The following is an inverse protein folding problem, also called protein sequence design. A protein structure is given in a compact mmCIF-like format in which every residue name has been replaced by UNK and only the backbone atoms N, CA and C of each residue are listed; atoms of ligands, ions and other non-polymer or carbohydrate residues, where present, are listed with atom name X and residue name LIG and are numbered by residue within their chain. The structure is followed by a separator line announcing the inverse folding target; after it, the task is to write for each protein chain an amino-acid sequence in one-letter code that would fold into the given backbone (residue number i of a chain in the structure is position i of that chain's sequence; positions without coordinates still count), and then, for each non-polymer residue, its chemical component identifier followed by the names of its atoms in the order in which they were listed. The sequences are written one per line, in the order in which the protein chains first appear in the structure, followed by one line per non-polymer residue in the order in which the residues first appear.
data_IF_062348123524
#
_entry.id   IF_062348123524
#
_cell.length_a   1.000
_cell.length_b   1.000
_cell.length_c   1.000
_cell.angle_alpha   90.00
_cell.angle_beta   90.00
_cell.angle_gamma   90.00
#
_symmetry.space_group_name_H-M   'P 1'
#
loop_
_entity.id
_entity.type
_entity.pdbx_description
1 polymer ?
#
# COMPACT_ATOMS: atom_id res chain seq x y z
N UNK A 1 4.43 -16.16 -7.51
CA UNK A 1 4.38 -15.87 -8.47
C UNK A 1 4.49 -16.60 -9.44
N UNK A 2 5.69 -17.36 -10.06
CA UNK A 2 5.81 -18.42 -10.88
C UNK A 2 4.57 -19.64 -10.65
N UNK A 3 4.89 -19.93 -9.64
CA UNK A 3 4.07 -21.35 -8.94
C UNK A 3 2.38 -20.90 -9.74
N UNK A 4 1.97 -19.76 -9.69
CA UNK A 4 0.75 -19.42 -10.07
C UNK A 4 0.44 -19.33 -11.35
N UNK A 5 1.46 -19.32 -12.71
CA UNK A 5 1.28 -18.47 -13.93
C UNK A 5 1.33 -16.69 -14.01
N UNK A 6 1.75 -16.53 -13.04
CA UNK A 6 1.36 -14.89 -12.64
C UNK A 6 2.80 -14.18 -13.36
N UNK A 7 2.65 -13.43 -14.79
CA UNK A 7 3.90 -12.67 -15.30
C UNK A 7 4.06 -11.60 -14.31
N UNK A 8 5.42 -11.19 -14.24
CA UNK A 8 5.94 -10.60 -13.41
C UNK A 8 7.09 -9.73 -14.33
N UNK A 9 6.49 -8.52 -13.79
CA UNK A 9 7.60 -7.08 -14.49
C UNK A 9 8.33 -6.52 -13.65
N UNK A 10 9.93 -6.21 -14.24
CA UNK A 10 10.81 -5.97 -12.71
C UNK A 10 10.62 -4.34 -13.88
N UNK A 11 10.83 -3.26 -12.75
CA UNK A 11 10.72 -1.70 -13.42
C UNK A 11 12.30 -1.55 -13.63
N UNK A 12 12.65 -0.89 -15.14
CA UNK A 12 13.88 -0.64 -15.62
C UNK A 12 14.85 0.20 -14.87
N UNK A 13 14.39 1.22 -13.61
CA UNK A 13 14.63 2.15 -12.72
C UNK A 13 13.83 2.62 -11.93
N UNK A 14 14.09 3.58 -11.37
CA UNK A 14 13.30 3.92 -10.17
C UNK A 14 12.67 5.61 -11.07
N UNK A 15 13.08 5.98 -12.32
CA UNK A 15 12.41 7.58 -13.13
C UNK A 15 11.50 6.40 -13.55
N UNK A 16 11.59 5.65 -13.83
CA UNK A 16 11.26 4.53 -15.05
C UNK A 16 9.46 3.71 -14.33
N UNK A 17 9.28 3.73 -13.07
CA UNK A 17 8.08 3.09 -12.48
C UNK A 17 7.15 3.75 -12.84
N UNK A 18 7.01 5.24 -13.15
CA UNK A 18 5.29 5.80 -13.74
C UNK A 18 5.15 5.63 -14.90
N UNK A 19 5.79 5.54 -16.25
CA UNK A 19 6.07 5.00 -17.39
C UNK A 19 5.57 3.64 -17.49
N UNK A 20 6.29 2.44 -16.85
CA UNK A 20 6.29 1.62 -16.64
C UNK A 20 5.08 0.54 -15.87
N UNK A 21 4.32 1.80 -15.26
CA UNK A 21 3.31 1.50 -14.60
C UNK A 21 2.22 1.69 -15.21
N UNK A 22 1.83 2.69 -16.10
CA UNK A 22 0.98 2.84 -17.22
C UNK A 22 1.21 2.41 -18.38
N UNK A 23 2.34 1.42 -18.90
CA UNK A 23 2.37 0.57 -19.69
C UNK A 23 2.06 -0.78 -19.47
N UNK A 24 2.35 -1.04 -18.36
CA UNK A 24 2.40 -2.87 -18.11
C UNK A 24 0.75 -2.62 -17.36
N UNK A 25 0.24 -2.12 -16.34
CA UNK A 25 -1.35 -1.66 -16.04
C UNK A 25 -1.20 -3.32 -14.78
N UNK A 26 -0.49 -3.33 -13.96
CA UNK A 26 -0.20 -3.98 -12.74
C UNK A 26 -1.33 -3.79 -12.05
N UNK A 27 -2.11 -5.08 -11.63
CA UNK A 27 -2.87 -5.23 -11.22
C UNK A 27 -2.39 -5.48 -9.21
N UNK A 28 -1.08 -5.73 -9.07
CA UNK A 28 -0.67 -5.75 -8.00
C UNK A 28 1.09 -5.65 -8.12
N UNK A 29 1.63 -4.79 -7.19
CA UNK A 29 2.80 -4.69 -7.32
C UNK A 29 3.66 -4.32 -6.12
N UNK A 30 4.81 -4.90 -5.78
CA UNK A 30 5.43 -4.87 -4.55
C UNK A 30 6.58 -4.01 -4.75
N UNK A 31 6.80 -2.81 -3.47
CA UNK A 31 7.35 -1.54 -3.46
C UNK A 31 8.08 -1.34 -1.83
N UNK A 32 8.53 -0.31 -1.53
CA UNK A 32 9.15 0.56 -0.47
C UNK A 32 8.18 1.56 -0.38
N UNK A 33 7.76 1.96 1.21
CA UNK A 33 7.34 2.58 1.85
C UNK A 33 8.22 4.61 0.65
N UNK A 34 8.78 4.65 0.45
CA UNK A 34 9.78 5.51 0.07
C UNK A 34 8.98 6.01 -1.44
N UNK A 35 8.65 4.95 -2.29
CA UNK A 35 8.13 5.40 -3.78
C UNK A 35 6.43 5.70 -3.67
N UNK A 36 5.98 5.47 -2.53
CA UNK A 36 4.41 5.31 -2.10
C UNK A 36 4.72 6.91 -1.67
N UNK A 37 5.38 7.77 -0.85
CA UNK A 37 5.93 9.19 -0.70
C UNK A 37 6.09 9.74 -2.13
N UNK A 38 6.75 9.73 -2.73
CA UNK A 38 7.06 9.82 -4.43
C UNK A 38 5.65 9.94 -4.66
N UNK A 39 5.07 8.61 -5.14
CA UNK A 39 3.80 8.84 -5.71
C UNK A 39 3.03 9.81 -5.25
N UNK A 40 2.81 9.96 -4.01
CA UNK A 40 1.76 11.34 -3.49
C UNK A 40 2.22 12.47 -3.29
N UNK A 41 4.18 12.60 -3.16
CA UNK A 41 4.49 14.10 -3.34
C UNK A 41 4.07 14.79 -4.90
N UNK A 42 4.38 13.77 -6.10
CA UNK A 42 3.54 14.28 -7.29
C UNK A 42 2.20 14.39 -7.56
N UNK A 43 1.78 14.00 -6.57
CA UNK A 43 0.14 13.67 -6.98
C UNK A 43 -0.61 15.05 -5.85
N UNK A 44 0.54 15.47 -5.08
CA UNK A 44 0.34 16.53 -4.37
C UNK A 44 0.92 17.88 -5.22
N UNK A 45 2.04 17.98 -5.65
CA UNK A 45 2.61 18.72 -6.48
C UNK A 45 1.74 19.49 -7.49
N UNK A 46 1.54 18.09 -8.42
CA UNK A 46 -0.22 18.48 -9.34
C UNK A 46 -1.00 19.09 -8.51
N UNK A 47 -1.82 18.98 -7.82
CA UNK A 47 -2.81 19.72 -7.12
C UNK A 47 -2.42 20.86 -6.45
N UNK A 48 -1.03 21.05 -6.32
CA UNK A 48 -0.84 22.53 -5.87
C UNK A 48 -0.63 23.78 -6.85
N UNK A 49 -0.79 23.49 -7.88
CA UNK A 49 -0.62 24.03 -9.84
C UNK A 49 -2.51 24.80 -9.64
N UNK A 50 -3.19 23.96 -9.06
CA UNK A 50 -4.17 23.90 -9.19
C UNK A 50 -5.18 25.21 -8.81
N UNK A 51 -6.15 25.73 -9.33
CA UNK A 51 -6.23 27.33 -8.57
C UNK A 51 -7.96 27.52 -8.99
N UNK A 52 -8.67 28.22 -8.02
CA UNK A 52 -9.80 28.47 -7.92
C UNK A 52 -10.78 27.02 -6.96
N UNK A 53 -11.81 26.84 -7.84
CA UNK A 53 -12.53 25.80 -7.26
C UNK A 53 -11.80 24.49 -7.51
N UNK A 54 -10.97 23.91 -8.59
CA UNK A 54 -10.38 23.04 -8.28
C UNK A 54 -9.48 22.76 -7.54
N UNK A 55 -8.87 23.93 -7.18
CA UNK A 55 -7.73 23.25 -6.07
C UNK A 55 -8.69 23.37 -4.89
N UNK A 56 -10.10 23.94 -4.02
CA UNK A 56 -10.38 23.31 -3.20
C UNK A 56 -11.02 22.00 -3.53
N UNK A 57 -11.66 21.61 -4.10
CA UNK A 57 -11.71 20.21 -4.46
C UNK A 57 -10.47 19.28 -4.09
N UNK A 58 -9.52 19.71 -4.80
CA UNK A 58 -9.11 19.02 -4.87
C UNK A 58 -8.30 18.63 -2.60
N UNK A 59 -7.98 19.79 -1.93
CA UNK A 59 -7.76 19.69 -0.56
C UNK A 59 -8.61 19.15 0.02
N UNK A 60 -9.75 19.39 -0.38
CA UNK A 60 -11.36 18.72 0.37
C UNK A 60 -11.14 17.28 -0.09
N UNK A 61 -10.93 16.55 -0.68
CA UNK A 61 -10.18 15.50 -1.24
C UNK A 61 -9.57 14.61 -0.49
N UNK A 62 -8.27 15.57 -0.23
CA UNK A 62 -7.44 15.08 0.36
C UNK A 62 -7.94 14.56 1.95
N UNK A 63 -8.40 15.51 2.50
CA UNK A 63 -8.94 16.17 3.73
C UNK A 63 -9.55 14.54 4.08
N UNK A 64 -10.91 14.23 3.18
CA UNK A 64 -11.62 13.20 3.16
C UNK A 64 -10.99 11.72 2.90
N UNK A 65 -9.57 11.83 2.48
CA UNK A 65 -9.09 10.32 2.45
C UNK A 65 -8.47 10.28 3.71
N UNK A 66 -7.49 11.71 4.27
CA UNK A 66 -7.10 11.51 5.42
C UNK A 66 -7.85 10.81 6.53
N UNK A 67 -9.54 11.32 6.48
CA UNK A 67 -9.94 10.70 7.61
C UNK A 67 -10.91 9.20 7.20
N UNK A 68 -10.13 9.18 6.69
CA UNK A 68 -10.54 7.39 6.06
C UNK A 68 -9.83 6.49 7.23
N UNK A 69 -11.29 5.05 7.86
CA UNK A 69 -10.61 4.36 8.67
C UNK A 69 -11.30 3.23 8.25
N UNK A 70 -10.14 1.97 8.46
CA UNK A 70 -10.40 0.38 7.77
C UNK A 70 -11.53 0.07 8.96
N UNK A 71 -12.59 -0.45 8.86
CA UNK A 71 -13.34 -1.68 9.85
C UNK A 71 -14.23 -0.56 10.60
N UNK A 72 -14.44 0.81 10.18
CA UNK A 72 -15.23 1.33 10.77
C UNK A 72 -16.74 1.87 10.08
N UNK A 73 -17.46 1.63 10.47
CA UNK A 73 -19.17 2.15 9.82
C UNK A 73 -18.92 3.68 9.48
N UNK A 74 -19.22 3.79 8.01
CA UNK A 74 -19.12 4.52 7.53
C UNK A 74 -20.69 5.48 7.16
N UNK A 75 -20.88 6.51 7.68
CA UNK A 75 -22.09 7.25 7.76
C UNK A 75 -22.18 7.31 6.17
N UNK A 76 -23.42 7.69 5.97
CA UNK A 76 -24.35 7.81 4.44
C UNK A 76 -23.81 9.14 3.94
N UNK A 77 -23.50 10.16 4.42
CA UNK A 77 -22.72 11.14 3.94
C UNK A 77 -21.48 11.07 3.68
N UNK A 78 -20.88 10.37 4.47
CA UNK A 78 -19.28 10.08 4.37
C UNK A 78 -19.42 9.56 3.04
N UNK A 79 -20.37 8.55 2.97
CA UNK A 79 -19.72 7.63 2.04
C UNK A 79 -20.26 8.52 0.09
N UNK A 80 -21.50 9.14 0.54
CA UNK A 80 -21.60 10.19 -0.62
C UNK A 80 -20.56 10.88 -1.31
N UNK A 81 -19.92 11.49 0.00
CA UNK A 81 -18.67 12.55 -0.24
C UNK A 81 -17.71 11.53 -0.82
N UNK A 82 -17.11 10.42 -0.15
CA UNK A 82 -15.94 9.30 -1.30
C UNK A 82 -16.27 9.14 -2.34
N UNK A 83 -17.84 9.12 -2.69
CA UNK A 83 -17.89 8.92 -4.12
C UNK A 83 -17.76 9.79 -5.10
N UNK A 84 -18.15 10.67 -4.58
CA UNK A 84 -18.22 12.59 -5.12
C UNK A 84 -16.73 12.16 -5.37
N UNK A 85 -15.68 12.50 -4.56
CA UNK A 85 -14.06 12.65 -4.58
C UNK A 85 -13.48 11.15 -5.42
N UNK A 86 -14.12 10.12 -5.07
CA UNK A 86 -13.67 9.15 -6.64
C UNK A 86 -13.76 9.45 -7.83
N UNK A 87 -14.99 9.82 -7.87
CA UNK A 87 -15.71 10.70 -9.88
C UNK A 87 -14.26 11.91 -9.78
N UNK A 88 -14.31 12.50 -9.50
CA UNK A 88 -13.17 13.61 -9.54
C UNK A 88 -11.76 14.01 -9.37
N UNK A 89 -11.41 12.94 -8.82
CA UNK A 89 -10.12 12.75 -7.93
C UNK A 89 -9.41 11.54 -7.95
N UNK A 90 -10.15 10.87 -7.36
CA UNK A 90 -9.04 9.75 -7.03
C UNK A 90 -9.04 8.44 -7.99
N UNK A 91 -9.95 8.54 -9.14
CA UNK A 91 -10.15 8.01 -10.34
C UNK A 91 -8.84 8.88 -11.34
N UNK A 92 -8.18 10.11 -11.02
CA UNK A 92 -7.19 10.37 -11.94
C UNK A 92 -5.75 9.80 -11.27
N UNK A 93 -5.59 9.65 -9.79
CA UNK A 93 -4.74 8.80 -8.72
C UNK A 93 -4.84 7.75 -9.52
N UNK A 94 -5.72 6.94 -9.76
CA UNK A 94 -5.45 5.47 -10.19
C UNK A 94 -5.04 5.10 -11.06
N UNK A 95 -5.56 5.99 -12.49
CA UNK A 95 -4.63 6.60 -13.66
C UNK A 95 -3.06 6.78 -13.47
N UNK A 96 -2.74 8.05 -12.85
CA UNK A 96 -1.38 7.76 -12.60
C UNK A 96 -0.64 6.81 -12.64
N UNK A 97 -0.89 5.63 -11.61
CA UNK A 97 -0.46 4.74 -11.38
C UNK A 97 -0.86 3.16 -12.15
N UNK A 98 -1.33 3.92 -13.38
CA UNK A 98 -1.73 2.42 -14.44
C UNK A 98 -3.25 2.18 -14.60
N UNK A 99 -4.23 2.61 -13.96
CA UNK A 99 -5.44 2.77 -13.57
C UNK A 99 -6.07 1.05 -13.03
N UNK A 100 -5.38 -0.05 -13.33
CA UNK A 100 -5.59 -1.03 -13.04
C UNK A 100 -5.44 -1.91 -11.37
N UNK A 101 -4.50 -0.97 -10.63
CA UNK A 101 -4.01 -1.23 -9.88
C UNK A 101 -4.90 -1.57 -8.94
N UNK A 102 -5.18 -2.63 -7.71
CA UNK A 102 -6.51 -3.03 -6.77
C UNK A 102 -5.33 -3.50 -5.35
N UNK A 103 -4.48 -3.38 -5.37
CA UNK A 103 -3.29 -3.61 -3.97
C UNK A 103 -1.76 -3.12 -4.42
N UNK A 104 -1.42 -2.54 -2.96
CA UNK A 104 0.30 -2.28 -3.45
C UNK A 104 0.82 -3.34 -2.33
N UNK A 105 1.55 -4.02 -2.37
CA UNK A 105 2.52 -4.36 -1.03
C UNK A 105 4.10 -3.95 -0.73
N UNK A 106 3.49 -3.33 0.33
CA UNK A 106 5.12 -2.51 1.01
C UNK A 106 5.52 -3.18 2.03
N UNK A 107 7.29 -2.50 2.03
CA UNK A 107 7.50 -3.48 3.31
C UNK A 107 9.40 -3.19 3.48
N UNK A 108 10.02 -3.68 4.12
CA UNK A 108 11.45 -3.47 4.61
C UNK A 108 11.43 -1.65 5.09
N UNK A 109 10.39 -1.22 5.39
CA UNK A 109 10.81 -0.03 6.54
C UNK A 109 8.41 0.71 6.98
N UNK A 110 8.26 0.99 7.58
CA UNK A 110 6.97 1.28 8.38
C UNK A 110 6.27 2.22 7.03
N UNK A 111 5.43 2.30 6.76
CA UNK A 111 4.67 2.93 5.79
C UNK A 111 4.17 4.07 6.67
N UNK A 112 4.10 5.41 6.25
CA UNK A 112 3.39 6.66 7.41
C UNK A 112 1.85 5.88 6.78
N UNK A 113 0.80 6.49 8.33
CA UNK A 113 -0.73 5.59 7.90
C UNK A 113 -1.24 6.51 7.31
N UNK A 114 -0.88 7.92 7.17
CA UNK A 114 -1.21 8.88 5.87
C UNK A 114 -1.69 8.74 4.55
N UNK A 115 -0.70 7.87 4.42
CA UNK A 115 -0.55 7.54 2.93
C UNK A 115 -1.03 6.00 2.63
N UNK A 116 -1.67 5.18 4.24
CA UNK A 116 -2.24 4.27 3.60
C UNK A 116 -3.76 4.51 3.88
N UNK A 117 -4.16 5.45 4.40
CA UNK A 117 -5.36 6.12 4.36
C UNK A 117 -5.57 6.71 3.13
N UNK A 118 -4.97 7.65 2.46
CA UNK A 118 -5.01 8.56 0.85
C UNK A 118 -5.25 7.45 -0.15
N UNK A 119 -4.11 6.26 0.14
CA UNK A 119 -4.50 5.33 -1.19
C UNK A 119 -5.39 4.41 -1.24
N UNK A 120 -5.92 3.81 0.36
CA UNK A 120 -6.77 3.09 0.29
C UNK A 120 -8.59 3.45 0.50
N UNK A 121 -8.68 5.16 0.31
CA UNK A 121 -9.61 5.76 0.33
C UNK A 121 -9.80 5.81 -1.65
N UNK A 122 -8.54 5.64 -2.10
CA UNK A 122 -8.68 5.99 -3.53
C UNK A 122 -8.54 4.41 -4.25
N UNK A 123 -9.32 3.51 -3.42
CA UNK A 123 -9.74 2.24 -3.69
C UNK A 123 -8.57 1.39 -4.47
N UNK A 124 -7.06 1.83 -3.92
CA UNK A 124 -5.20 1.37 -4.10
C UNK A 124 -5.47 1.10 -2.48
N UNK A 125 -5.88 -0.55 -2.53
CA UNK A 125 -5.37 -1.15 -1.04
C UNK A 125 -3.68 -1.33 -1.18
N UNK A 126 -3.19 -1.08 0.17
CA UNK A 126 -1.66 -0.88 0.94
C UNK A 126 -1.64 -1.86 1.60
N UNK A 127 -0.78 -2.86 1.72
CA UNK A 127 -0.88 -3.70 2.32
C UNK A 127 0.67 -3.92 3.07
N UNK A 128 1.08 -3.97 3.94
CA UNK A 128 2.00 -4.11 5.06
C UNK A 128 2.21 -5.11 5.54
N UNK A 129 3.92 -5.44 5.07
CA UNK A 129 4.72 -6.98 5.52
C UNK A 129 5.33 -6.54 6.19
N UNK A 130 5.66 -7.56 7.07
CA UNK A 130 7.41 -7.72 7.85
C UNK A 130 8.02 -8.89 7.79
N UNK A 131 9.11 -9.23 8.04
CA UNK A 131 10.26 -9.93 7.89
C UNK A 131 11.26 -9.53 7.62
N UNK A 132 12.10 -10.44 7.05
CA UNK A 132 13.74 -10.48 6.96
C UNK A 132 14.47 -11.45 5.54
N UNK A 133 15.48 -11.15 4.90
CA UNK A 133 15.95 -11.80 4.18
C UNK A 133 16.13 -13.78 4.91
N UNK A 134 16.32 -13.59 6.00
CA UNK A 134 16.62 -15.05 7.27
C UNK A 134 15.38 -15.48 7.35
N UNK A 135 14.16 -14.86 7.04
CA UNK A 135 12.81 -15.29 6.82
C UNK A 135 11.98 -15.84 5.55
N UNK A 136 12.63 -15.75 4.03
CA UNK A 136 12.26 -16.13 3.56
C UNK A 136 10.98 -15.25 2.43
N UNK A 137 10.79 -14.25 2.19
CA UNK A 137 11.32 -13.06 3.37
C UNK A 137 10.30 -12.86 4.39
N UNK A 138 8.96 -13.44 4.87
CA UNK A 138 7.90 -12.74 4.93
C UNK A 138 7.41 -13.82 6.55
N UNK A 139 7.45 -12.86 7.40
CA UNK A 139 6.85 -13.00 8.95
C UNK A 139 5.53 -12.94 9.04
N UNK A 140 4.88 -11.79 8.51
CA UNK A 140 3.47 -10.92 8.84
C UNK A 140 2.99 -9.81 7.38
N UNK A 141 1.89 -10.20 7.30
CA UNK A 141 1.58 -9.45 6.08
C UNK A 141 -0.06 -9.14 6.49
N UNK A 142 -0.47 -7.55 6.16
CA UNK A 142 -1.69 -7.13 5.57
C UNK A 142 -2.06 -8.16 4.63
N UNK A 143 -3.82 -8.57 5.12
CA UNK A 143 -4.57 -9.05 4.39
C UNK A 143 -5.08 -8.25 3.35
N UNK A 144 -6.19 -8.99 2.31
CA UNK A 144 -6.37 -7.87 1.55
C UNK A 144 -7.93 -7.67 1.71
N UNK A 145 -8.58 -8.84 2.66
CA UNK A 145 -9.54 -8.56 2.76
C UNK A 145 -9.45 -7.82 4.44
N UNK A 146 -10.35 -6.59 4.30
CA UNK A 146 -10.74 -4.99 5.42
C UNK A 146 -10.52 -6.21 6.52
N UNK A 147 -11.37 -7.12 7.20
CA UNK A 147 -10.94 -7.39 8.58
C UNK A 147 -9.59 -8.06 9.19
N UNK A 148 -8.79 -8.39 8.13
CA UNK A 148 -7.87 -8.98 8.04
C UNK A 148 -6.45 -7.72 8.19
N UNK A 149 -6.81 -6.54 8.31
CA UNK A 149 -5.62 -5.46 7.28
C UNK A 149 -6.30 -4.07 9.17
N UNK A 150 -5.63 -3.54 9.31
CA UNK A 150 -5.03 -2.55 10.15
C UNK A 150 -4.01 -0.97 9.92
N UNK A 151 -3.58 -0.30 9.46
CA UNK A 151 -3.30 0.62 9.41
C UNK A 151 -2.05 0.76 10.19
N UNK A 152 -0.89 1.06 10.43
CA UNK A 152 0.30 1.10 11.07
C UNK A 152 0.50 0.01 11.72
N UNK A 153 0.02 -1.51 11.41
CA UNK A 153 0.33 -2.72 11.50
C UNK A 153 0.87 -3.77 10.32
N UNK A 154 1.84 -4.66 10.83
CA UNK A 154 2.19 -5.67 9.73
C UNK A 154 1.32 -7.04 9.09
N UNK A 155 -0.13 -6.79 9.96
CA UNK A 155 -0.95 -7.77 9.38
C UNK A 155 -0.87 -9.14 10.31
N UNK A 156 -1.02 -9.72 10.21
CA UNK A 156 -1.91 -11.26 11.00
C UNK A 156 -0.35 -12.03 10.44
N UNK A 157 0.24 -12.59 11.15
CA UNK A 157 1.67 -14.20 10.71
C UNK A 157 1.09 -14.95 9.65
N UNK A 158 1.80 -15.42 8.73
CA UNK A 158 1.52 -16.17 7.70
C UNK A 158 1.51 -17.88 8.00
N UNK A 159 0.87 -18.80 7.81
CA UNK A 159 0.52 -19.78 7.94
C UNK A 159 2.19 -20.50 8.08
N UNK A 160 1.65 -20.93 8.94
CA UNK A 160 2.72 -22.45 9.27
C UNK A 160 3.96 -21.37 10.25
N UNK A 161 3.98 -20.69 10.35
CA UNK A 161 4.94 -19.84 11.07
C UNK A 161 4.57 -19.26 12.94
N UNK A 162 5.22 -19.56 13.66
CA UNK A 162 5.20 -19.14 15.16
C UNK A 162 5.95 -17.74 15.20
N UNK A 163 5.20 -16.75 16.29
CA UNK A 163 6.25 -15.62 16.65
C UNK A 163 6.23 -15.75 18.00
N UNK A 164 6.91 -14.83 18.30
CA UNK A 164 7.08 -14.63 20.23
C UNK A 164 7.81 -13.76 20.31
N UNK A 165 6.99 -12.77 21.24
CA UNK A 165 7.89 -11.59 22.28
C UNK A 165 9.03 -12.28 23.37
N UNK A 166 10.08 -11.89 23.01
CA UNK A 166 10.90 -12.59 24.26
C UNK A 166 10.89 -11.00 25.64
N UNK A 167 11.20 -11.29 26.51
CA UNK A 167 11.01 -10.72 27.84
C UNK A 167 12.05 -9.39 27.31
N UNK A 168 13.28 -8.91 26.55
CA UNK A 168 13.43 -7.85 25.66
C UNK A 168 13.24 -6.72 25.12
N UNK A 169 11.92 -7.70 24.51
CA UNK A 169 11.26 -7.61 22.91
C UNK A 169 11.76 -7.88 21.68
N UNK A 170 12.50 -8.37 21.94
CA UNK A 170 12.94 -9.23 21.15
C UNK A 170 11.92 -10.38 20.11
N UNK A 171 11.77 -10.24 18.68
CA UNK A 171 10.58 -10.92 18.05
C UNK A 171 11.12 -12.04 17.90
N UNK A 172 11.18 -13.11 18.26
CA UNK A 172 11.30 -14.42 17.86
C UNK A 172 10.66 -15.26 17.04
N UNK A 173 10.85 -16.16 16.18
CA UNK A 173 10.23 -16.50 15.16
C UNK A 173 10.71 -18.06 14.47
N UNK A 174 9.88 -19.02 14.51
CA UNK A 174 10.04 -20.55 14.00
C UNK A 174 9.16 -20.79 13.29
N UNK A 175 9.66 -21.28 11.76
CA UNK A 175 9.08 -21.47 10.74
C UNK A 175 9.74 -22.50 9.40
N UNK A 176 8.63 -22.97 8.52
CA UNK A 176 9.71 -23.53 7.53
C UNK A 176 10.58 -22.35 6.33
N UNK A 177 10.17 -21.17 7.21
CA UNK A 177 10.36 -19.94 6.22
C UNK A 177 11.75 -19.45 6.81
N UNK A 178 12.52 -20.05 7.81
CA UNK A 178 13.55 -19.70 8.35
C UNK A 178 14.85 -20.18 7.27
N UNK A 179 15.79 -19.80 7.13
CA UNK A 179 16.81 -19.70 6.54
C UNK A 179 17.79 -20.72 7.58
N UNK A 180 18.65 -21.65 6.48
CA UNK A 180 19.03 -22.52 7.00
C UNK A 180 20.47 -21.82 7.67
N UNK A 181 20.92 -20.93 7.26
CA UNK A 181 22.03 -20.08 7.53
C UNK A 181 22.95 -19.58 6.58
N UNK A 182 24.02 -18.68 7.04
CA UNK A 182 24.62 -17.82 5.81
C UNK A 182 25.52 -18.71 5.29
N UNK A 183 25.59 -18.93 4.14
CA UNK A 183 26.86 -19.25 3.23
C UNK A 183 27.90 -18.89 3.81
N UNK A 184 29.37 -19.77 4.09
CA UNK A 184 30.41 -19.22 4.40
C UNK A 184 31.37 -18.71 3.28
#
# INVERSE_FOLDING_TARGET
YICKGIAVYFAEGMEMIGPNLREVKPVVFTTVPRLLEKVFEKIDATGRELTGFKRSIFDWSVDLAMAYEIGKPKSLPYKIQLAIADFLVYKKWRNAVGGKIKAIVTGSAACQVKLLRLFTAAKIVVMEGYGLTETSPVISVNRFQEENRMFGTVGTIIKDVEVQLADDGEIVCKGPNIMMGYYK
#
